data_IF_062259229902
#
_entry.id   IF_062259229902
#
_cell.length_a   1.000
_cell.length_b   1.000
_cell.length_c   1.000
_cell.angle_alpha   90.00
_cell.angle_beta   90.00
_cell.angle_gamma   90.00
#
_symmetry.space_group_name_H-M   'P 1'
#
loop_
_entity.id
_entity.type
_entity.pdbx_description
1 polymer ?
#
# COMPACT_ATOMS: atom_id res chain seq x y z
N UNK A 1 -1.11 -10.80 -20.63
CA UNK A 1 0.43 -11.44 -19.55
C UNK A 1 -0.04 -11.74 -18.41
N UNK A 2 -1.20 -11.17 -17.44
CA UNK A 2 -1.72 -11.86 -16.36
C UNK A 2 -2.57 -12.85 -16.67
N UNK A 3 -3.21 -12.68 -17.09
CA UNK A 3 -4.55 -13.66 -17.54
C UNK A 3 -3.90 -15.27 -17.78
N UNK A 4 -2.73 -15.34 -18.65
CA UNK A 4 -1.61 -16.54 -18.82
C UNK A 4 -1.75 -17.00 -17.67
N UNK A 5 -1.19 -16.05 -16.35
CA UNK A 5 -0.06 -16.99 -15.36
C UNK A 5 -0.70 -16.71 -14.14
N UNK A 6 -2.05 -16.13 -14.27
CA UNK A 6 -3.16 -16.36 -13.03
C UNK A 6 -3.85 -18.29 -13.63
N UNK A 7 -3.52 -18.78 -14.17
CA UNK A 7 -4.02 -20.13 -14.72
C UNK A 7 -2.76 -20.94 -14.61
N UNK A 8 -1.94 -20.57 -14.70
CA UNK A 8 -0.54 -21.26 -14.55
C UNK A 8 0.88 -21.27 -13.23
N UNK A 9 -0.33 -20.38 -12.30
CA UNK A 9 0.32 -19.86 -11.08
C UNK A 9 0.37 -21.62 -10.36
N UNK A 10 2.44 -22.17 -10.06
CA UNK A 10 2.70 -22.58 -9.42
C UNK A 10 2.54 -22.75 -7.73
N UNK A 11 1.91 -21.48 -7.65
CA UNK A 11 1.26 -21.59 -5.61
C UNK A 11 0.48 -21.99 -5.80
N UNK A 12 -0.60 -21.93 -6.61
CA UNK A 12 -1.83 -22.76 -6.59
C UNK A 12 -1.70 -23.77 -7.10
N UNK A 13 -1.25 -24.38 -7.09
CA UNK A 13 -0.96 -26.59 -7.10
C UNK A 13 -0.17 -26.53 -6.17
N UNK A 14 0.25 -25.82 -4.95
CA UNK A 14 1.01 -26.02 -3.55
C UNK A 14 -0.37 -26.36 -3.39
N UNK A 15 -0.77 -27.84 -2.41
CA UNK A 15 -2.22 -28.14 -1.73
C UNK A 15 -2.41 -27.11 -0.68
N UNK A 16 -0.84 -26.70 0.53
CA UNK A 16 -0.53 -26.07 1.65
C UNK A 16 -1.36 -24.29 0.99
N UNK A 17 -1.32 -23.98 0.02
CA UNK A 17 -1.18 -22.41 -0.36
C UNK A 17 -2.26 -22.59 -1.28
N UNK A 18 -3.27 -23.58 -1.80
CA UNK A 18 -4.78 -23.71 -1.87
C UNK A 18 -5.57 -23.78 -1.31
N UNK A 19 -5.58 -22.79 -0.35
CA UNK A 19 -6.86 -23.15 0.97
C UNK A 19 -7.24 -21.62 1.23
N UNK A 20 -8.85 -21.58 0.74
CA UNK A 20 -9.14 -20.76 0.96
C UNK A 20 -9.50 -19.55 2.04
N UNK A 21 -8.48 -18.75 2.95
CA UNK A 21 -8.07 -18.48 4.15
C UNK A 21 -9.15 -16.74 4.35
N UNK A 22 -10.33 -16.48 4.10
CA UNK A 22 -10.51 -15.35 4.25
C UNK A 22 -10.01 -14.19 3.35
N UNK A 23 -9.66 -14.34 1.80
CA UNK A 23 -9.42 -13.13 1.00
C UNK A 23 -10.82 -12.71 0.89
N UNK A 24 -10.25 -11.35 1.17
CA UNK A 24 -11.08 -9.78 0.53
C UNK A 24 -11.45 -10.22 -0.43
N UNK A 25 -13.44 -9.42 -0.54
CA UNK A 25 -14.41 -9.59 -1.42
C UNK A 25 -14.15 -8.80 -2.31
N UNK A 26 -13.22 -7.72 -2.58
CA UNK A 26 -13.03 -6.89 -3.66
C UNK A 26 -11.57 -7.25 -4.38
N UNK A 27 -10.30 -7.82 -3.50
CA UNK A 27 -9.61 -8.70 -3.97
C UNK A 27 -10.34 -10.25 -4.69
N UNK A 28 -10.98 -10.67 -4.54
CA UNK A 28 -11.52 -11.54 -5.53
C UNK A 28 -12.51 -11.37 -6.49
N UNK A 29 -13.40 -10.62 -6.33
CA UNK A 29 -14.51 -10.20 -7.31
C UNK A 29 -13.33 -9.61 -8.78
N UNK A 30 -12.47 -8.52 -7.76
CA UNK A 30 -11.68 -7.92 -9.43
C UNK A 30 -10.84 -9.33 -10.15
N UNK A 31 -10.32 -10.07 -9.27
CA UNK A 31 -9.28 -11.21 -10.31
C UNK A 31 -10.40 -11.91 -10.79
N UNK A 32 -11.43 -12.38 -10.54
CA UNK A 32 -12.36 -13.12 -11.14
C UNK A 32 -13.05 -12.60 -12.54
N UNK A 33 -13.27 -10.85 -12.27
CA UNK A 33 -13.14 -10.07 -13.89
C UNK A 33 -12.55 -10.29 -14.50
N UNK A 34 -10.89 -10.26 -14.10
CA UNK A 34 -9.77 -10.38 -14.97
C UNK A 34 -9.63 -11.76 -15.67
N UNK A 35 -10.73 -12.59 -14.52
CA UNK A 35 -10.17 -13.80 -15.41
C UNK A 35 -11.05 -14.10 -16.89
N UNK A 36 -12.17 -13.57 -16.47
CA UNK A 36 -13.79 -13.51 -17.21
C UNK A 36 -13.08 -12.54 -18.80
N UNK A 37 -11.89 -11.91 -18.33
CA UNK A 37 -11.36 -10.97 -19.82
C UNK A 37 -11.82 -9.45 -19.75
N UNK A 38 -12.48 -9.03 -18.66
CA UNK A 38 -13.19 -7.77 -18.46
C UNK A 38 -12.42 -6.75 -17.44
N UNK A 39 -11.79 -5.79 -17.74
CA UNK A 39 -11.10 -5.00 -16.55
C UNK A 39 -12.57 -4.68 -14.96
N UNK A 40 -11.86 -5.00 -14.06
CA UNK A 40 -12.66 -4.97 -12.92
C UNK A 40 -13.05 -3.18 -12.65
N UNK A 41 -14.26 -3.05 -11.98
CA UNK A 41 -14.55 -1.33 -11.82
C UNK A 41 -15.09 -1.44 -11.00
N UNK A 42 -14.53 -0.52 -9.55
CA UNK A 42 -14.87 -0.67 -8.34
C UNK A 42 -14.33 0.72 -7.83
N UNK A 43 -15.08 1.35 -6.52
CA UNK A 43 -14.83 2.08 -5.64
C UNK A 43 -13.81 1.84 -4.11
N UNK A 44 -13.44 0.76 -4.47
CA UNK A 44 -12.78 0.39 -3.19
C UNK A 44 -11.66 1.19 -2.66
N UNK A 45 -11.72 1.29 -1.50
CA UNK A 45 -10.18 1.62 -0.85
C UNK A 45 -10.04 0.78 0.17
N UNK A 46 -10.22 -0.49 1.11
CA UNK A 46 -10.02 -1.41 1.25
C UNK A 46 -8.48 -1.91 1.27
N UNK A 47 -8.06 -2.34 2.72
CA UNK A 47 -6.52 -2.40 3.06
C UNK A 47 -5.90 -3.80 2.15
N UNK A 48 -6.25 -4.30 1.44
CA UNK A 48 -6.39 -5.65 0.37
C UNK A 48 -4.94 -5.00 -0.54
N UNK A 49 -5.32 -3.91 -1.13
CA UNK A 49 -3.85 -3.63 -2.00
C UNK A 49 -3.18 -3.14 -1.54
N UNK A 50 -2.88 -2.44 -0.36
CA UNK A 50 -1.67 -2.08 0.23
C UNK A 50 -0.57 -3.09 1.39
N UNK A 51 -1.54 -3.77 1.54
CA UNK A 51 -0.77 -5.29 2.44
C UNK A 51 0.08 -6.11 1.09
N UNK A 52 -0.04 -6.05 0.03
CA UNK A 52 1.03 -6.80 -0.78
C UNK A 52 2.38 -6.70 -1.76
N UNK A 53 2.46 -5.08 -1.46
CA UNK A 53 2.94 -3.96 -2.08
C UNK A 53 4.70 -3.98 -1.78
N UNK A 54 4.75 -4.89 -0.09
CA UNK A 54 6.21 -4.56 0.42
C UNK A 54 7.02 -5.54 -0.69
N UNK A 55 6.81 -6.68 -1.16
CA UNK A 55 7.80 -7.38 -2.15
C UNK A 55 8.60 -6.29 -3.47
N UNK A 56 7.71 -4.96 -3.99
CA UNK A 56 7.83 -4.31 -4.84
C UNK A 56 9.45 -3.52 -4.91
N UNK A 57 9.37 -2.73 -3.92
CA UNK A 57 10.16 -1.74 -3.36
C UNK A 57 11.83 -2.67 -2.99
N UNK A 58 11.67 -3.95 -1.94
CA UNK A 58 12.46 -4.60 -1.53
C UNK A 58 13.38 -5.68 -2.90
N UNK A 59 12.44 -5.83 -3.70
CA UNK A 59 12.94 -6.40 -5.04
C UNK A 59 13.62 -5.35 -6.16
N UNK A 60 13.41 -4.55 -6.16
CA UNK A 60 13.58 -3.40 -6.93
C UNK A 60 15.35 -3.11 -6.70
N UNK A 61 15.26 -3.12 -5.47
CA UNK A 61 16.51 -2.43 -4.13
C UNK A 61 17.30 -4.03 -4.57
N UNK A 62 16.79 -5.25 -4.67
CA UNK A 62 17.70 -6.68 -4.10
C UNK A 62 18.23 -6.39 -5.76
N UNK A 63 18.15 -6.69 -6.87
CA UNK A 63 18.80 -6.71 -8.29
C UNK A 63 19.15 -5.35 -8.87
N UNK A 64 19.60 -4.28 -8.16
CA UNK A 64 19.88 -3.32 -9.04
C UNK A 64 19.22 -2.48 -9.58
N UNK A 65 17.89 -3.18 -10.30
CA UNK A 65 17.81 -2.64 -11.39
C UNK A 65 16.82 -1.93 -11.59
N UNK A 66 16.24 -1.05 -10.70
CA UNK A 66 15.43 0.29 -10.62
C UNK A 66 16.11 0.74 -9.44
N UNK A 67 16.78 2.00 -9.53
CA UNK A 67 17.38 2.92 -8.45
C UNK A 67 16.56 4.27 -8.50
N UNK A 68 15.63 4.26 -9.42
CA UNK A 68 14.87 5.24 -9.39
C UNK A 68 13.25 4.75 -8.55
N UNK A 69 13.36 5.24 -7.10
CA UNK A 69 12.24 5.02 -6.14
C UNK A 69 10.78 5.66 -6.57
N UNK A 70 10.88 6.79 -7.17
CA UNK A 70 9.43 7.10 -8.08
C UNK A 70 8.71 6.10 -8.78
N UNK A 71 9.60 5.03 -9.92
CA UNK A 71 9.36 3.96 -10.92
C UNK A 71 8.37 2.77 -9.59
N UNK A 72 9.29 2.81 -8.63
CA UNK A 72 8.81 1.94 -7.69
C UNK A 72 7.66 1.99 -7.00
N UNK A 73 7.24 3.49 -6.31
CA UNK A 73 6.47 3.86 -5.81
C UNK A 73 4.91 3.82 -6.83
N UNK A 74 5.21 3.91 -8.41
CA UNK A 74 4.04 4.17 -9.30
C UNK A 74 4.00 2.48 -9.44
N UNK A 75 4.96 1.60 -9.22
CA UNK A 75 4.94 -0.14 -9.74
C UNK A 75 3.71 -0.65 -8.21
N UNK A 76 3.51 -0.19 -7.43
CA UNK A 76 3.26 -0.22 -5.97
C UNK A 76 1.79 -0.05 -5.97
N UNK A 77 1.34 1.27 -6.32
CA UNK A 77 0.24 1.52 -7.01
C UNK A 77 -0.53 1.15 -7.57
N UNK A 78 0.13 0.71 -9.19
CA UNK A 78 -0.15 0.15 -9.79
C UNK A 78 -0.94 -1.38 -9.75
N UNK A 79 0.25 -1.69 -8.75
CA UNK A 79 -0.16 -3.00 -8.47
C UNK A 79 -1.64 -3.60 -7.30
N UNK A 80 -2.08 -2.31 -6.43
CA UNK A 80 -2.78 -2.18 -5.81
C UNK A 80 -4.28 -1.80 -6.67
N UNK A 81 -3.85 -0.74 -7.82
CA UNK A 81 -5.02 -0.30 -8.64
C UNK A 81 -5.52 -1.58 -9.25
N UNK A 82 -4.99 -2.20 -9.27
CA UNK A 82 -5.18 -3.53 -10.16
C UNK A 82 -6.82 -4.70 -9.51
N UNK A 83 -7.16 -4.19 -8.31
CA UNK A 83 -7.94 -4.75 -7.30
C UNK A 83 -8.49 -3.41 -6.35
N UNK A 84 -8.37 -2.39 -6.25
CA UNK A 84 -8.60 -1.10 -5.59
C UNK A 84 -8.10 -0.03 -6.01
N UNK A 85 -9.07 0.74 -7.26
CA UNK A 85 -9.71 1.65 -8.16
C UNK A 85 -9.61 3.60 -7.34
N UNK A 86 -10.59 3.07 -6.27
CA UNK A 86 -10.68 4.31 -5.15
C UNK A 86 -8.85 5.13 -5.07
N UNK A 87 -8.53 6.36 -5.20
CA UNK A 87 -7.56 6.93 -4.79
C UNK A 87 -6.88 6.66 -3.58
N UNK A 88 -7.66 6.70 -2.04
CA UNK A 88 -7.09 6.05 -1.05
C UNK A 88 -6.98 4.41 -1.08
N UNK A 89 -7.22 3.67 -2.13
CA UNK A 89 -6.79 2.18 -2.50
C UNK A 89 -5.27 2.27 -2.83
N UNK A 90 -4.68 3.07 -3.40
CA UNK A 90 -3.60 3.16 -4.31
C UNK A 90 -2.71 4.23 -3.66
N UNK A 91 -2.97 5.11 -3.51
CA UNK A 91 -2.05 6.17 -2.76
C UNK A 91 -1.18 5.56 -1.87
N UNK A 92 -1.96 5.47 -0.72
CA UNK A 92 -1.14 4.69 0.64
C UNK A 92 -0.24 3.73 -0.03
N UNK A 93 -0.79 2.69 -1.18
CA UNK A 93 0.59 1.94 -1.53
C UNK A 93 1.79 2.74 -1.79
N UNK A 94 1.50 3.68 -2.91
CA UNK A 94 2.38 4.52 -3.60
C UNK A 94 3.61 5.07 -2.26
N UNK A 95 2.83 5.41 -1.50
CA UNK A 95 3.43 6.17 -0.26
C UNK A 95 4.45 4.83 0.90
N UNK A 96 3.61 3.63 1.30
CA UNK A 96 4.03 2.96 2.09
C UNK A 96 5.46 2.41 1.27
N UNK A 97 5.28 2.28 -0.25
CA UNK A 97 6.61 1.92 -1.32
C UNK A 97 7.73 2.79 -0.45
N UNK A 98 7.42 4.20 -0.99
CA UNK A 98 8.72 4.89 -0.34
C UNK A 98 9.29 4.53 0.39
N UNK A 99 8.35 4.63 1.58
CA UNK A 99 8.71 4.33 2.87
C UNK A 99 9.49 3.24 3.40
N UNK A 100 8.89 1.85 2.90
CA UNK A 100 10.15 0.79 2.71
C UNK A 100 11.48 0.45 1.98
N UNK A 101 11.29 1.70 0.39
CA UNK A 101 12.61 1.92 0.17
C UNK A 101 13.57 2.20 1.10
N UNK A 102 12.95 3.73 1.55
CA UNK A 102 14.06 4.17 2.51
C UNK A 102 14.69 3.75 3.56
N UNK A 103 13.70 3.02 4.32
CA UNK A 103 14.04 2.04 5.29
C UNK A 103 15.18 1.11 5.11
N UNK A 104 14.76 0.76 3.92
CA UNK A 104 15.83 -0.43 3.45
C UNK A 104 16.99 -0.13 2.81
N UNK A 105 17.45 1.31 2.51
CA UNK A 105 18.48 1.75 2.21
C UNK A 105 19.06 2.56 2.91
N UNK A 106 18.93 2.85 4.69
CA UNK A 106 19.11 3.37 5.58
C UNK A 106 19.75 2.43 6.55
N UNK A 107 21.54 2.51 6.45
CA UNK A 107 22.08 1.86 7.25
C UNK A 107 21.44 1.76 8.90
N UNK A 108 21.12 3.09 9.22
CA UNK A 108 20.65 3.44 10.80
C UNK A 108 19.42 4.30 11.04
N UNK A 109 18.49 3.63 10.83
CA UNK A 109 17.00 4.45 10.49
C UNK A 109 16.99 4.98 12.09
N UNK A 110 16.61 6.06 12.56
CA UNK A 110 16.20 6.48 13.30
C UNK A 110 14.37 7.13 13.71
N UNK A 111 14.08 7.61 14.57
CA UNK A 111 12.52 8.19 14.56
C UNK A 111 12.35 9.10 13.81
N UNK A 112 13.40 10.14 13.78
CA UNK A 112 13.34 11.61 13.35
C UNK A 112 13.82 10.91 11.81
N UNK A 113 15.03 10.10 11.43
CA UNK A 113 14.78 10.09 9.83
C UNK A 113 13.47 9.35 9.32
N UNK A 114 12.60 8.43 10.25
CA UNK A 114 11.26 7.66 10.05
C UNK A 114 10.35 8.46 9.25
N UNK A 115 10.07 10.06 10.32
CA UNK A 115 9.38 11.07 9.84
C UNK A 115 9.66 11.20 8.92
N UNK A 116 11.28 12.06 8.39
CA UNK A 116 11.55 12.71 7.15
C UNK A 116 11.01 11.79 5.79
N UNK A 117 10.99 10.37 6.33
CA UNK A 117 10.59 9.28 5.13
C UNK A 117 9.02 9.58 4.61
N UNK A 118 8.33 9.72 5.69
CA UNK A 118 7.03 9.87 5.46
C UNK A 118 6.67 11.19 5.30
N UNK A 119 7.10 12.16 5.63
CA UNK A 119 7.12 14.02 5.16
C UNK A 119 7.22 13.73 3.50
N UNK A 120 8.59 13.02 3.01
CA UNK A 120 9.08 13.26 1.95
C UNK A 120 8.15 11.77 1.07
N UNK A 121 7.71 10.99 1.76
CA UNK A 121 6.79 10.33 0.49
C UNK A 121 5.56 11.00 0.34
N UNK A 122 4.94 11.48 1.26
CA UNK A 122 3.30 12.25 1.41
C UNK A 122 3.52 13.26 0.15
N UNK A 123 5.33 14.59 0.02
CA UNK A 123 5.34 15.45 -0.76
C UNK A 123 5.47 14.91 -2.24
N UNK A 124 5.67 13.61 -2.47
CA UNK A 124 6.26 13.09 -3.52
C UNK A 124 4.72 12.59 -4.29
N UNK A 125 4.06 11.86 -3.17
CA UNK A 125 2.62 11.74 -3.44
C UNK A 125 1.40 13.24 -3.64
N UNK A 126 1.49 14.51 -3.09
CA UNK A 126 1.03 15.88 -3.40
C UNK A 126 0.94 15.90 -4.82
N UNK A 127 2.39 15.75 -5.18
CA UNK A 127 3.18 16.04 -6.70
C UNK A 127 2.72 15.24 -7.50
N UNK A 128 2.47 13.88 -7.20
CA UNK A 128 1.94 12.78 -8.39
C UNK A 128 0.68 13.09 -8.49
N UNK A 129 -0.12 13.02 -7.63
CA UNK A 129 -1.47 13.29 -7.27
C UNK A 129 -2.80 14.78 -6.81
N UNK A 130 -2.13 15.46 -7.83
CA UNK A 130 -2.38 16.76 -7.30
C UNK A 130 -3.88 17.17 -7.87
N UNK A 131 -4.44 16.35 -9.04
CA UNK A 131 -5.71 16.24 -8.95
C UNK A 131 -6.64 15.88 -7.89
N UNK A 132 -6.58 14.93 -7.01
CA UNK A 132 -6.60 13.86 -6.03
C UNK A 132 -6.86 14.53 -4.57
N UNK A 133 -7.45 15.73 -4.64
CA UNK A 133 -7.15 17.03 -3.38
C UNK A 133 -7.41 16.22 -2.44
N UNK A 134 -8.87 16.18 -2.21
CA UNK A 134 -9.29 15.88 -1.39
C UNK A 134 -8.74 14.00 -0.54
N UNK A 135 -8.39 13.05 -1.10
CA UNK A 135 -7.99 12.01 -1.02
C UNK A 135 -6.34 12.34 -0.22
N UNK A 136 -5.83 13.46 -0.78
CA UNK A 136 -4.20 13.57 -0.37
C UNK A 136 -4.58 14.32 1.17
N UNK A 137 -5.85 15.39 1.43
CA UNK A 137 -6.14 15.50 2.27
C UNK A 137 -6.33 15.17 3.56
N UNK A 138 -7.23 14.05 3.06
CA UNK A 138 -7.54 12.66 4.06
C UNK A 138 -6.33 11.83 4.89
N UNK A 139 -5.47 11.74 4.37
CA UNK A 139 -4.00 10.93 4.46
C UNK A 139 -3.36 11.98 5.17
N UNK A 140 -3.07 13.40 4.68
CA UNK A 140 -2.24 14.43 5.79
C UNK A 140 -2.95 14.15 7.07
N UNK A 141 -4.16 14.43 6.92
CA UNK A 141 -5.34 14.43 8.37
C UNK A 141 -4.62 13.39 9.28
N UNK A 142 -4.74 11.87 8.92
CA UNK A 142 -4.77 10.74 9.18
C UNK A 142 -3.24 10.79 10.10
N UNK A 143 -2.37 10.61 8.74
CA UNK A 143 -0.74 10.55 9.15
C UNK A 143 -0.42 11.95 10.05
N UNK A 144 -0.61 12.92 9.96
CA UNK A 144 0.02 13.47 10.86
C UNK A 144 -1.25 13.26 12.56
N UNK A 145 -2.38 13.10 12.61
CA UNK A 145 -2.35 12.47 13.77
C UNK A 145 -1.94 11.09 14.29
N UNK A 146 -1.40 10.46 13.63
CA UNK A 146 -0.59 8.71 13.78
C UNK A 146 0.64 9.67 14.38
N UNK A 147 1.26 10.78 13.67
CA UNK A 147 2.99 10.64 14.02
C UNK A 147 2.47 11.74 15.43
N UNK A 148 1.45 12.88 15.83
CA UNK A 148 0.87 13.32 17.17
C UNK A 148 0.89 11.88 18.54
N UNK A 149 -0.08 11.28 17.88
CA UNK A 149 -0.62 10.15 18.64
C UNK A 149 0.91 9.31 19.11
N UNK A 150 1.62 9.17 18.79
CA UNK A 150 2.61 8.05 18.39
C UNK A 150 3.78 9.07 19.04
N UNK A 151 3.65 10.08 19.79
CA UNK A 151 4.56 11.10 20.23
C UNK A 151 4.03 10.94 21.57
N UNK A 152 3.05 10.68 21.64
CA UNK A 152 1.86 10.67 22.92
C UNK A 152 2.18 9.22 24.23
N UNK A 153 2.40 9.33 25.82
CA UNK A 153 2.82 8.13 26.24
C UNK A 153 1.45 7.82 26.60
N UNK A 154 0.83 7.07 25.74
CA UNK A 154 -0.40 6.58 25.67
C UNK A 154 -0.18 4.84 25.26
N UNK A 155 -0.67 3.91 25.65
CA UNK A 155 -1.05 2.50 24.93
C UNK A 155 -1.25 2.44 23.56
N UNK A 156 -0.51 1.77 22.54
CA UNK A 156 -0.89 1.68 21.22
C UNK A 156 -2.34 1.53 21.22
N UNK A 157 -2.50 0.33 21.69
CA UNK A 157 -4.38 0.05 21.19
C UNK A 157 -5.26 1.06 21.58
N UNK A 158 -5.17 2.19 22.09
CA UNK A 158 -5.62 3.41 22.31
C UNK A 158 -5.45 4.38 21.26
N UNK A 159 -3.75 4.56 21.08
CA UNK A 159 -3.70 5.58 19.90
C UNK A 159 -4.26 5.08 18.42
N UNK A 160 -4.10 3.22 18.10
CA UNK A 160 -4.71 2.81 16.89
C UNK A 160 -6.25 3.23 17.26
N UNK A 161 -6.59 2.66 17.84
CA UNK A 161 -8.51 3.36 18.40
C UNK A 161 -8.86 4.51 17.76
N UNK A 162 -8.08 5.59 18.18
CA UNK A 162 -8.54 6.82 17.37
C UNK A 162 -7.88 7.08 16.48
N UNK A 163 -7.17 6.58 15.38
CA UNK A 163 -7.00 6.19 14.15
C UNK A 163 -8.26 5.80 12.97
N UNK A 164 -8.45 4.48 13.57
CA UNK A 164 -9.86 3.34 12.55
C UNK A 164 -9.08 2.08 13.17
N UNK A 165 -9.90 1.19 12.29
CA UNK A 165 -10.18 0.00 12.75
C UNK A 165 -9.11 -0.91 11.91
N UNK A 166 -8.41 -0.39 10.44
CA UNK A 166 -7.59 -0.56 9.84
C UNK A 166 -7.93 -1.11 8.36
N UNK A 167 -9.41 -1.16 8.29
CA UNK A 167 -9.87 -1.47 7.06
C UNK A 167 -9.64 -1.38 5.55
N UNK A 168 -9.43 0.32 5.86
CA UNK A 168 -9.63 0.95 4.81
C UNK A 168 -7.98 1.38 4.86
N UNK A 169 -7.49 1.35 3.25
CA UNK A 169 -6.07 2.22 3.20
C UNK A 169 -5.13 3.14 3.95
N UNK A 170 -6.14 4.11 3.95
CA UNK A 170 -5.72 5.54 4.36
C UNK A 170 -5.35 5.21 6.16
N UNK A 171 -6.79 4.41 6.92
CA UNK A 171 -6.29 4.02 8.11
C UNK A 171 -5.04 3.32 8.27
N UNK A 172 -5.02 2.04 7.36
CA UNK A 172 -3.86 1.16 7.84
C UNK A 172 -2.92 1.37 7.52
N UNK A 173 -2.44 2.56 6.50
CA UNK A 173 -1.16 3.05 6.46
C UNK A 173 -0.72 4.17 7.78
N UNK A 174 -1.64 4.49 8.44
CA UNK A 174 -1.65 5.60 9.80
C UNK A 174 -1.33 4.42 10.61
N UNK A 175 -2.09 3.46 10.80
CA UNK A 175 -1.43 2.70 12.01
C UNK A 175 0.02 2.03 11.93
N UNK A 176 0.62 1.93 10.58
CA UNK A 176 1.26 1.30 10.73
C UNK A 176 2.94 1.60 10.43
#
# INVERSE_FOLDING_TARGET
>A
FYKKRLKSCWISDLPELNVRRAPGLTCISALETIMKGSEPINNSKGCGGIMRIAPIPLYGLSQNRISNVAILNELAADASKITHEHPLGYIPAYITSHIIYRLATDEFPTRETFKDYVCEAMQMADEKYDSQINELQTLHTLIDKALILSDKNIPDHEAIREIGEGWVAEETIAIA
#
